data_IF_701176084219
#
_entry.id   IF_701176084219
#
_cell.length_a   1.000
_cell.length_b   1.000
_cell.length_c   1.000
_cell.angle_alpha   90.00
_cell.angle_beta   90.00
_cell.angle_gamma   90.00
#
_symmetry.space_group_name_H-M   'P 1'
#
loop_
_entity.id
_entity.type
_entity.pdbx_description
1 polymer ?
#
# COMPACT_ATOMS: atom_id res chain seq x y z
N UNK A 1 -8.62 -5.75 -4.38
CA UNK A 1 -9.11 -4.67 -5.89
C UNK A 1 -10.03 -5.12 -6.73
N UNK A 2 -9.67 -6.58 -7.26
CA UNK A 2 -10.76 -7.00 -8.33
C UNK A 2 -12.26 -7.39 -7.82
N UNK A 3 -13.12 -7.89 -6.88
CA UNK A 3 -14.20 -8.34 -6.42
C UNK A 3 -14.18 -6.83 -6.76
N UNK A 4 -14.22 -5.28 -6.02
CA UNK A 4 -14.85 -4.19 -6.01
C UNK A 4 -15.17 -3.93 -7.44
N UNK A 5 -14.17 -4.08 -8.19
CA UNK A 5 -13.98 -3.73 -9.87
C UNK A 5 -15.41 -4.55 -10.55
N UNK A 6 -15.27 -5.37 -10.04
CA UNK A 6 -16.46 -6.50 -10.53
C UNK A 6 -17.98 -5.97 -10.19
N UNK A 7 -17.98 -5.55 -8.82
CA UNK A 7 -18.75 -4.25 -8.75
C UNK A 7 -19.23 -3.21 -9.37
N UNK A 8 -18.51 -3.06 -9.86
CA UNK A 8 -18.36 -1.43 -10.82
C UNK A 8 -18.05 -0.33 -9.69
N UNK A 9 -17.01 -0.21 -8.90
CA UNK A 9 -16.69 0.62 -8.16
C UNK A 9 -15.22 1.00 -9.02
N UNK A 10 -14.74 1.87 -9.21
CA UNK A 10 -13.80 2.55 -9.87
C UNK A 10 -12.95 2.51 -8.90
N UNK A 11 -12.15 1.72 -8.80
CA UNK A 11 -10.98 1.09 -8.00
C UNK A 11 -9.81 1.08 -8.27
N UNK A 12 -8.73 1.79 -7.41
CA UNK A 12 -7.38 2.13 -7.59
C UNK A 12 -6.41 1.06 -6.71
N UNK A 13 -5.35 0.32 -7.21
CA UNK A 13 -4.51 -0.63 -6.23
C UNK A 13 -2.85 0.35 -6.30
N UNK A 14 -2.55 0.67 -5.07
CA UNK A 14 -1.79 1.24 -4.96
C UNK A 14 -0.41 0.47 -4.04
N UNK A 15 0.38 -0.11 -5.38
CA UNK A 15 1.16 -1.35 -4.63
C UNK A 15 2.49 -0.67 -3.81
N UNK A 16 3.00 -0.50 -2.80
CA UNK A 16 3.69 -0.22 -2.34
C UNK A 16 5.08 -1.27 -2.19
N UNK A 17 4.61 -2.73 -1.98
CA UNK A 17 4.99 -4.15 -1.63
C UNK A 17 5.78 -4.50 -2.87
N UNK A 18 5.51 -4.12 -3.98
CA UNK A 18 5.67 -4.99 -5.23
C UNK A 18 7.54 -4.00 -5.31
N UNK A 19 8.74 -5.06 -6.23
CA UNK A 19 9.69 -4.40 -6.40
C UNK A 19 9.50 -5.01 -7.88
N UNK A 20 8.94 -3.91 -8.31
CA UNK A 20 8.59 -4.25 -10.12
C UNK A 20 10.12 -3.69 -10.96
N UNK A 21 11.00 -4.72 -10.66
CA UNK A 21 11.78 -4.36 -11.88
C UNK A 21 11.59 -4.27 -13.27
N UNK A 22 11.71 -3.10 -13.54
CA UNK A 22 10.97 -2.47 -15.17
C UNK A 22 9.91 -1.83 -15.10
N UNK A 23 9.27 -1.42 -13.98
CA UNK A 23 8.10 -0.31 -13.80
C UNK A 23 8.49 0.77 -13.96
N UNK A 24 7.09 1.59 -14.30
CA UNK A 24 8.23 3.11 -14.71
C UNK A 24 8.34 3.69 -13.40
N UNK A 25 9.49 4.56 -13.50
CA UNK A 25 9.70 4.81 -12.10
C UNK A 25 9.28 5.97 -11.76
N UNK A 26 8.23 6.75 -12.59
CA UNK A 26 7.34 8.29 -12.38
C UNK A 26 6.76 8.54 -10.55
N UNK A 27 6.20 7.03 -10.06
CA UNK A 27 5.38 7.27 -8.63
C UNK A 27 6.78 7.45 -7.84
N UNK A 28 8.15 6.66 -8.05
CA UNK A 28 8.91 6.45 -7.07
C UNK A 28 9.71 7.94 -7.18
N UNK A 29 9.35 8.57 -8.38
CA UNK A 29 10.07 9.77 -8.37
C UNK A 29 9.18 10.95 -8.09
N UNK A 30 7.99 10.84 -7.96
CA UNK A 30 7.30 11.86 -7.60
C UNK A 30 7.18 11.64 -6.25
N UNK A 31 7.33 10.63 -5.59
CA UNK A 31 7.49 10.51 -3.60
C UNK A 31 8.36 11.24 -3.44
N UNK A 32 9.77 10.99 -4.01
CA UNK A 32 11.28 12.06 -3.91
C UNK A 32 11.31 13.47 -3.98
N UNK A 33 10.13 13.57 -4.89
CA UNK A 33 9.93 15.19 -5.15
C UNK A 33 10.33 15.27 -6.60
N UNK A 34 11.32 14.44 -7.27
CA UNK A 34 11.74 14.14 -8.13
C UNK A 34 11.15 14.50 -9.76
N UNK A 35 9.67 14.25 -9.85
CA UNK A 35 8.96 14.46 -10.54
C UNK A 35 7.52 15.32 -10.16
N UNK A 36 6.88 16.04 -11.10
CA UNK A 36 5.73 15.94 -10.44
C UNK A 36 4.57 14.98 -10.50
N UNK A 37 3.10 14.99 -10.48
CA UNK A 37 2.16 14.26 -10.44
C UNK A 37 1.89 13.23 -11.84
N UNK A 38 1.75 14.29 -12.83
CA UNK A 38 1.69 14.17 -14.02
C UNK A 38 2.53 13.02 -14.94
N UNK A 39 3.61 12.67 -14.00
CA UNK A 39 5.00 11.28 -14.53
C UNK A 39 4.15 10.01 -13.87
N UNK A 40 2.82 10.57 -13.03
CA UNK A 40 2.57 9.03 -12.09
C UNK A 40 1.61 8.68 -12.98
N UNK A 41 2.05 7.67 -13.85
CA UNK A 41 0.66 6.66 -14.61
C UNK A 41 0.28 5.34 -14.21
N UNK A 42 -1.04 5.38 -14.25
CA UNK A 42 -1.75 3.91 -13.48
C UNK A 42 -1.83 3.38 -15.08
N UNK A 43 -1.56 1.83 -14.82
CA UNK A 43 -2.09 1.06 -15.86
C UNK A 43 -3.32 0.02 -15.26
N UNK A 44 -3.71 -0.43 -16.18
CA UNK A 44 -5.57 -0.63 -16.20
C UNK A 44 -5.13 -2.18 -16.27
N UNK A 45 -5.12 -2.93 -15.33
CA UNK A 45 -5.71 -4.86 -16.06
C UNK A 45 -6.86 -4.68 -16.26
N UNK A 46 -7.25 -6.29 -17.38
CA UNK A 46 -7.93 -6.77 -17.62
C UNK A 46 -9.82 -6.42 -16.85
N UNK A 47 -9.53 -6.87 -15.61
CA UNK A 47 -10.50 -6.45 -14.17
C UNK A 47 -11.12 -4.64 -14.62
N UNK A 48 -10.60 -4.22 -15.01
CA UNK A 48 -10.71 -3.13 -14.84
C UNK A 48 -10.05 -2.33 -13.56
N UNK A 49 -9.00 -2.75 -12.90
CA UNK A 49 -8.58 -1.66 -11.86
C UNK A 49 -7.53 -0.97 -12.14
N UNK A 50 -7.35 -0.03 -12.26
CA UNK A 50 -6.12 0.77 -12.21
C UNK A 50 -4.96 0.43 -11.30
N UNK A 51 -3.89 0.16 -11.42
CA UNK A 51 -2.42 -0.09 -10.78
C UNK A 51 -1.50 1.03 -11.05
N UNK A 52 -1.35 1.44 -9.32
CA UNK A 52 0.00 2.31 -9.21
C UNK A 52 1.11 1.56 -9.08
N UNK A 53 2.13 1.42 -9.29
CA UNK A 53 2.98 0.73 -8.64
C UNK A 53 4.38 1.39 -7.77
N UNK A 54 5.04 1.08 -6.98
CA UNK A 54 6.21 1.50 -6.97
C UNK A 54 7.54 1.09 -7.54
N UNK A 55 8.30 1.86 -8.09
CA UNK A 55 9.65 1.23 -8.24
C UNK A 55 10.87 1.37 -7.00
N UNK A 56 10.98 0.32 -6.98
CA UNK A 56 13.01 0.24 -5.62
C UNK A 56 13.91 1.43 -6.68
N UNK A 57 14.11 2.76 -5.95
CA UNK A 57 15.09 3.31 -6.40
C UNK A 57 15.96 3.47 -5.65
N UNK A 58 16.83 2.81 -5.20
CA UNK A 58 18.27 2.25 -4.26
C UNK A 58 18.49 2.72 -3.39
N UNK A 59 18.53 3.80 -3.11
CA UNK A 59 18.79 4.40 -1.92
C UNK A 59 18.38 5.09 -0.66
N UNK A 60 16.86 5.16 -1.15
CA UNK A 60 15.92 6.31 -0.02
C UNK A 60 14.45 5.93 -0.35
N UNK A 61 14.08 4.55 -0.51
CA UNK A 61 12.63 3.91 -0.95
C UNK A 61 11.77 3.97 0.78
N UNK A 62 12.85 3.90 1.83
CA UNK A 62 12.35 3.58 3.12
C UNK A 62 11.46 5.07 3.91
N UNK A 63 11.89 6.42 2.87
CA UNK A 63 11.91 7.36 3.63
C UNK A 63 10.50 8.00 3.12
N UNK A 64 10.23 7.80 2.13
CA UNK A 64 9.10 8.32 1.15
C UNK A 64 7.72 7.66 1.56
N UNK A 65 7.67 6.11 2.06
CA UNK A 65 6.67 5.69 2.47
C UNK A 65 5.39 7.02 3.82
N UNK A 66 6.34 7.84 4.83
CA UNK A 66 5.95 8.34 5.76
C UNK A 66 5.99 9.93 5.70
N UNK A 67 5.79 10.03 3.91
CA UNK A 67 5.81 11.44 3.13
C UNK A 67 4.43 11.54 3.43
N UNK A 68 4.97 13.40 3.44
CA UNK A 68 3.20 14.07 3.08
C UNK A 68 2.85 14.07 1.72
N UNK A 69 3.76 13.94 0.84
CA UNK A 69 3.65 13.60 -0.68
C UNK A 69 2.68 12.69 -0.74
N UNK A 70 2.95 11.13 0.15
CA UNK A 70 2.20 10.12 -0.24
C UNK A 70 0.89 10.53 0.18
N UNK A 71 0.71 10.87 1.74
CA UNK A 71 -0.71 11.14 2.26
C UNK A 71 -1.11 12.09 1.09
N UNK A 72 -0.98 13.43 0.50
CA UNK A 72 -1.51 14.28 -0.46
C UNK A 72 -1.79 13.42 -1.52
N UNK A 73 -1.20 12.72 -2.02
CA UNK A 73 -1.50 12.14 -3.20
C UNK A 73 -2.57 10.99 -2.82
N UNK A 74 -2.67 10.05 -1.72
CA UNK A 74 -3.87 9.67 -1.08
C UNK A 74 -4.98 9.89 -1.15
N UNK A 75 -5.24 10.75 -0.63
CA UNK A 75 -6.19 12.04 -0.57
C UNK A 75 -7.07 12.23 -1.76
N UNK A 76 -6.16 12.65 -2.99
CA UNK A 76 -6.39 13.15 -4.11
C UNK A 76 -7.35 12.26 -4.89
N UNK A 77 -6.58 11.10 -4.44
CA UNK A 77 -6.93 9.31 -5.23
C UNK A 77 -8.45 9.32 -5.09
N UNK A 78 -8.84 9.44 -3.78
CA UNK A 78 -9.92 9.46 -3.00
C UNK A 78 -10.96 9.71 -3.41
N UNK A 79 -10.57 10.90 -4.27
CA UNK A 79 -11.98 11.88 -4.58
C UNK A 79 -11.90 11.43 -6.43
N UNK A 80 -11.09 10.75 -6.70
CA UNK A 80 -11.18 10.06 -8.26
C UNK A 80 -11.48 8.82 -8.44
N UNK A 81 -11.06 7.89 -7.43
CA UNK A 81 -11.83 6.64 -7.05
C UNK A 81 -12.72 6.27 -6.11
N UNK A 82 -13.55 5.54 -6.49
CA UNK A 82 -14.49 4.51 -5.00
C UNK A 82 -13.78 4.06 -4.48
N UNK A 83 -12.87 3.13 -4.53
CA UNK A 83 -12.03 2.59 -3.84
C UNK A 83 -10.34 2.42 -4.04
N UNK A 84 -10.03 2.75 -2.90
CA UNK A 84 -8.19 3.57 -3.03
C UNK A 84 -8.13 1.91 -2.01
N UNK A 85 -6.99 1.27 -2.74
CA UNK A 85 -6.56 0.29 -1.88
C UNK A 85 -5.10 0.17 -1.91
N UNK A 86 -4.27 0.10 -0.89
CA UNK A 86 -2.85 0.41 -0.75
C UNK A 86 -2.32 -1.14 -0.18
N UNK A 87 -1.69 -1.75 -0.91
CA UNK A 87 -0.56 -2.88 -0.44
C UNK A 87 0.69 -2.39 -0.08
N UNK A 88 1.03 -2.81 1.27
CA UNK A 88 2.23 -2.40 2.11
C UNK A 88 2.41 -3.42 1.90
N UNK A 89 4.26 -2.78 2.26
CA UNK A 89 5.35 -3.88 2.77
C UNK A 89 4.99 -4.56 3.73
N UNK A 90 5.94 -5.42 3.96
CA UNK A 90 5.87 -6.24 5.09
C UNK A 90 5.96 -5.86 6.43
N UNK A 91 4.95 -6.10 7.37
CA UNK A 91 5.19 -5.45 8.89
C UNK A 91 6.29 -5.79 9.43
N UNK A 92 6.86 -6.90 9.35
CA UNK A 92 8.31 -7.35 9.77
C UNK A 92 9.81 -6.81 9.28
N UNK A 93 9.89 -5.88 9.83
CA UNK A 93 11.22 -5.04 9.59
C UNK A 93 10.70 -4.10 8.60
N UNK A 94 9.54 -3.22 8.62
CA UNK A 94 9.34 -2.43 7.75
C UNK A 94 8.55 -1.17 8.32
N UNK A 95 9.02 -0.01 9.54
CA UNK A 95 8.59 0.51 10.20
C UNK A 95 7.71 1.20 8.95
N UNK A 96 8.01 1.39 7.99
CA UNK A 96 7.32 2.16 6.85
C UNK A 96 5.58 2.21 6.74
N UNK A 97 5.74 0.19 6.79
CA UNK A 97 4.57 -0.20 6.76
C UNK A 97 3.49 0.47 7.49
N UNK A 98 3.43 0.66 9.09
CA UNK A 98 3.00 1.42 10.21
C UNK A 98 2.61 2.49 9.75
N UNK A 99 3.60 3.60 9.41
CA UNK A 99 3.24 5.03 8.29
C UNK A 99 1.93 4.42 7.76
N UNK A 100 2.09 4.20 6.42
CA UNK A 100 1.48 3.92 5.44
C UNK A 100 -0.37 3.10 5.98
N UNK A 101 0.01 2.63 7.08
CA UNK A 101 -1.71 2.53 7.40
C UNK A 101 -1.94 3.12 8.44
N UNK A 102 -1.58 4.42 8.90
CA UNK A 102 -2.06 5.71 9.72
C UNK A 102 -2.61 6.17 8.48
N UNK A 103 -2.37 5.60 7.38
CA UNK A 103 -2.86 7.21 6.36
C UNK A 103 -4.03 6.77 5.73
N UNK A 104 -4.76 5.17 6.03
CA UNK A 104 -5.81 4.29 5.61
C UNK A 104 -6.87 4.33 6.72
N UNK A 105 -8.23 4.49 6.54
CA UNK A 105 -9.40 4.41 6.85
C UNK A 105 -9.29 3.01 7.81
N UNK A 106 -9.05 2.15 6.89
CA UNK A 106 -8.97 0.50 7.24
C UNK A 106 -7.46 0.01 7.03
N UNK A 107 -7.31 -1.23 7.91
CA UNK A 107 -6.26 -2.10 7.98
C UNK A 107 -6.92 -3.24 7.81
N UNK A 108 -6.42 -4.01 7.31
CA UNK A 108 -6.33 -5.75 7.20
C UNK A 108 -5.27 -6.18 6.93
N UNK A 109 -4.67 -7.34 7.69
CA UNK A 109 -3.46 -8.00 8.08
C UNK A 109 -3.41 -9.23 7.37
N UNK A 110 -2.90 -8.94 6.52
CA UNK A 110 -2.30 -10.35 5.70
C UNK A 110 -1.42 -11.55 5.97
N UNK A 111 -2.01 -12.52 6.48
CA UNK A 111 -0.88 -13.55 7.05
C UNK A 111 -0.76 -15.25 6.40
N UNK A 112 0.57 -15.39 6.13
CA UNK A 112 0.56 -16.58 5.58
C UNK A 112 0.77 -17.57 6.14
N UNK A 113 -0.21 -18.85 6.99
CA UNK A 113 -0.37 -19.57 7.88
C UNK A 113 0.62 -20.37 8.32
N UNK A 114 1.76 -20.82 7.04
CA UNK A 114 3.16 -21.42 7.64
C UNK A 114 4.23 -20.76 8.43
N UNK A 115 4.09 -19.25 8.29
CA UNK A 115 5.07 -18.49 8.25
C UNK A 115 4.73 -17.41 10.02
N UNK A 116 3.25 -17.54 10.45
CA UNK A 116 2.97 -16.65 11.32
C UNK A 116 2.85 -17.58 12.69
N UNK A 117 3.20 -17.24 13.89
CA UNK A 117 2.10 -17.96 14.94
C UNK A 117 1.28 -16.87 15.57
N UNK A 118 0.98 -17.25 16.92
CA UNK A 118 0.06 -16.74 17.99
C UNK A 118 0.68 -15.31 18.26
N UNK A 119 2.20 -15.78 18.69
CA UNK A 119 3.05 -14.69 19.32
C UNK A 119 2.88 -13.66 18.43
N UNK A 120 3.81 -13.98 16.96
CA UNK A 120 3.65 -12.77 16.09
C UNK A 120 2.74 -11.92 15.83
N UNK A 121 1.32 -12.68 15.74
CA UNK A 121 0.09 -11.89 15.48
C UNK A 121 -0.21 -10.96 16.90
N UNK A 122 0.33 -11.34 18.05
CA UNK A 122 0.12 -10.48 19.23
C UNK A 122 0.99 -9.53 19.11
N UNK A 123 1.97 -9.53 18.97
CA UNK A 123 3.32 -8.31 18.81
C UNK A 123 3.14 -7.52 17.11
N UNK A 124 2.16 -8.08 16.45
CA UNK A 124 1.70 -7.27 15.34
C UNK A 124 0.73 -6.70 15.95
N UNK A 125 -0.17 -6.41 16.52
CA UNK A 125 -1.65 -6.24 16.90
C UNK A 125 -0.92 -4.93 17.90
N UNK A 126 -0.35 -5.26 18.67
CA UNK A 126 0.09 -4.27 19.95
C UNK A 126 0.89 -3.13 19.45
N UNK A 127 2.06 -3.73 18.32
CA UNK A 127 3.28 -2.64 17.25
C UNK A 127 1.84 -1.55 16.22
N UNK A 128 0.73 -2.36 15.78
CA UNK A 128 -0.08 -1.44 15.25
C UNK A 128 -1.02 -0.26 16.26
N UNK A 129 -1.34 -1.24 17.36
CA UNK A 129 -2.27 -0.02 18.50
C UNK A 129 -1.36 0.89 18.88
N UNK A 130 -0.33 0.84 18.78
CA UNK A 130 1.20 1.65 19.64
C UNK A 130 0.91 2.05 18.61
N UNK A 131 1.13 2.57 17.68
CA UNK A 131 1.01 3.11 16.38
C UNK A 131 -0.16 4.07 16.14
N UNK A 132 -1.70 3.67 16.72
CA UNK A 132 -2.82 4.20 16.84
C UNK A 132 -3.55 3.84 15.23
N UNK A 133 -2.78 2.70 14.69
CA UNK A 133 -3.55 2.20 13.77
C UNK A 133 -4.25 1.03 14.52
N UNK A 134 -5.99 1.04 14.24
CA UNK A 134 -6.78 -0.28 14.09
C UNK A 134 -6.97 -1.29 13.36
N UNK A 135 -6.84 -2.28 14.14
CA UNK A 135 -6.82 -3.48 12.69
C UNK A 135 -8.50 -4.04 12.27
N UNK A 136 -8.70 -3.88 11.41
CA UNK A 136 -10.35 -3.94 11.03
C UNK A 136 -10.30 -5.75 11.12
N UNK A 137 -9.45 -6.45 10.51
CA UNK A 137 -9.06 -7.95 10.05
C UNK A 137 -7.89 -8.40 9.61
N UNK A 138 -7.84 -9.68 10.06
CA UNK A 138 -7.12 -10.50 9.70
C UNK A 138 -7.46 -11.42 8.85
N UNK A 139 -6.68 -11.63 7.51
CA UNK A 139 -6.78 -12.50 6.83
C UNK A 139 -5.22 -13.67 6.61
N UNK A 140 -5.98 -15.12 7.23
CA UNK A 140 -4.69 -16.14 6.91
C UNK A 140 -5.22 -16.88 5.67
N UNK A 141 -3.56 -16.84 5.14
CA UNK A 141 -3.68 -18.03 3.50
C UNK A 141 -2.59 -18.31 3.50
N UNK A 142 -2.22 -19.32 2.72
CA UNK A 142 -2.11 -20.90 2.20
C UNK A 142 -2.00 -21.75 2.94
N UNK A 143 -1.75 -22.95 2.14
CA UNK A 143 -1.89 -24.33 2.75
C UNK A 143 -0.43 -24.92 3.27
#
# INVERSE_FOLDING_TARGET
AKVYAKMEYKTLLVDLAADAAGADDGFSRYLAGAAKEDAVKASVLEDGVSVISRCVLAENGKELMASKTLATFLAKKEEEYDRVIVNAPDLKGCADAYAVAQLCDRTVVGCRRTEITGTDLYEIETTLDNNAVRVDGVVVYGN
#
